data_IF_696052904478
#
_entry.id   IF_696052904478
#
_cell.length_a   1.000
_cell.length_b   1.000
_cell.length_c   1.000
_cell.angle_alpha   90.00
_cell.angle_beta   90.00
_cell.angle_gamma   90.00
#
_symmetry.space_group_name_H-M   'P 1'
#
loop_
_entity.id
_entity.type
_entity.pdbx_description
1 polymer ?
#
# COMPACT_ATOMS: atom_id res chain seq x y z
N UNK A 1 -21.04 -5.43 2.38
CA UNK A 1 -20.63 -6.69 2.63
C UNK A 1 -20.30 -6.43 4.27
N UNK A 2 -20.56 -6.90 5.62
CA UNK A 2 -19.67 -7.65 6.54
C UNK A 2 -19.83 -8.85 6.16
N UNK A 3 -18.33 -8.80 7.58
CA UNK A 3 -17.59 -9.86 7.51
C UNK A 3 -17.76 -10.87 9.12
N UNK A 4 -17.68 -11.38 9.44
CA UNK A 4 -17.22 -12.53 10.45
C UNK A 4 -16.28 -13.49 10.36
N UNK A 5 -15.33 -13.63 11.23
CA UNK A 5 -14.44 -15.17 11.13
C UNK A 5 -15.25 -16.22 11.45
N UNK A 6 -15.39 -17.27 10.80
CA UNK A 6 -15.53 -18.55 10.63
C UNK A 6 -14.48 -19.67 10.74
N UNK A 7 -15.19 -21.27 11.52
CA UNK A 7 -13.95 -22.07 11.77
C UNK A 7 -13.97 -22.74 10.04
N UNK A 8 -12.90 -23.69 10.06
CA UNK A 8 -12.86 -24.61 8.53
C UNK A 8 -14.08 -25.68 8.79
N UNK A 9 -14.49 -25.99 9.61
CA UNK A 9 -15.28 -27.35 10.02
C UNK A 9 -16.74 -26.62 9.48
N UNK A 10 -17.23 -25.01 10.12
CA UNK A 10 -18.20 -24.37 9.73
C UNK A 10 -18.57 -23.97 8.45
N UNK A 11 -17.28 -23.38 7.75
CA UNK A 11 -17.23 -23.45 6.19
C UNK A 11 -17.59 -24.16 5.58
N UNK A 12 -17.47 -25.76 5.73
CA UNK A 12 -17.84 -27.18 5.15
C UNK A 12 -18.71 -27.55 5.48
N UNK A 13 -19.70 -27.30 6.26
CA UNK A 13 -21.21 -27.56 6.18
C UNK A 13 -21.86 -27.27 5.76
N UNK A 14 -22.94 -28.96 4.58
CA UNK A 14 -23.26 -29.36 3.68
C UNK A 14 -24.44 -28.08 3.62
N UNK A 15 -24.58 -27.50 2.65
CA UNK A 15 -25.21 -26.07 1.99
C UNK A 15 -24.81 -25.19 2.46
N UNK A 16 -23.47 -24.44 3.01
CA UNK A 16 -22.61 -23.51 2.81
C UNK A 16 -21.70 -23.66 1.56
N UNK A 17 -22.21 -22.00 0.86
CA UNK A 17 -21.30 -21.64 -0.44
C UNK A 17 -19.92 -21.17 0.15
N UNK A 18 -19.11 -22.11 -0.25
CA UNK A 18 -17.50 -21.73 -0.07
C UNK A 18 -17.06 -21.01 -1.80
N UNK A 19 -16.88 -19.77 -1.67
CA UNK A 19 -16.11 -18.62 -2.99
C UNK A 19 -14.53 -18.08 -2.83
N UNK A 20 -13.96 -19.58 -3.43
CA UNK A 20 -12.90 -19.11 -3.23
C UNK A 20 -12.59 -17.99 -4.49
N UNK A 21 -12.44 -16.76 -4.28
CA UNK A 21 -12.67 -15.81 -5.51
C UNK A 21 -11.12 -15.55 -6.16
N UNK A 22 -10.08 -16.14 -5.08
CA UNK A 22 -8.52 -16.13 -5.86
C UNK A 22 -8.71 -16.88 -7.51
N UNK A 23 -9.59 -17.79 -7.66
CA UNK A 23 -9.38 -18.55 -8.84
C UNK A 23 -9.47 -17.82 -9.85
N UNK A 24 -8.22 -17.86 -10.65
CA UNK A 24 -7.27 -16.65 -12.04
C UNK A 24 -9.02 -16.75 -12.91
N UNK A 25 -9.97 -17.91 -13.52
CA UNK A 25 -11.02 -17.82 -14.27
C UNK A 25 -11.84 -16.76 -13.97
N UNK A 26 -12.39 -16.74 -12.47
CA UNK A 26 -13.66 -15.97 -11.86
C UNK A 26 -13.53 -14.63 -12.20
N UNK A 27 -14.89 -13.88 -12.33
CA UNK A 27 -14.79 -12.49 -12.22
C UNK A 27 -13.63 -11.98 -11.16
N UNK A 28 -13.64 -10.62 -11.35
CA UNK A 28 -12.69 -10.06 -10.18
C UNK A 28 -13.52 -9.40 -9.41
N UNK A 29 -13.26 -9.25 -7.79
CA UNK A 29 -13.86 -9.15 -7.09
C UNK A 29 -15.24 -8.20 -6.71
N UNK A 30 -14.50 -7.23 -7.22
CA UNK A 30 -15.45 -5.70 -7.32
C UNK A 30 -16.46 -6.09 -7.83
N UNK A 31 -16.61 -7.05 -8.96
CA UNK A 31 -17.84 -7.63 -9.96
C UNK A 31 -18.44 -8.44 -9.36
N UNK A 32 -17.94 -9.49 -8.64
CA UNK A 32 -18.86 -9.79 -7.43
C UNK A 32 -19.46 -9.46 -6.72
N UNK A 33 -18.67 -8.56 -5.99
CA UNK A 33 -19.56 -7.65 -4.76
C UNK A 33 -20.83 -6.62 -5.68
N UNK A 34 -20.53 -6.00 -6.76
CA UNK A 34 -21.56 -5.73 -7.61
C UNK A 34 -22.80 -6.67 -7.82
N UNK A 35 -22.45 -7.90 -8.19
CA UNK A 35 -23.47 -8.93 -8.20
C UNK A 35 -23.94 -9.02 -7.10
N UNK A 36 -23.15 -9.10 -5.98
CA UNK A 36 -23.63 -9.07 -4.49
C UNK A 36 -24.79 -8.28 -4.09
N UNK A 37 -24.68 -6.69 -4.46
CA UNK A 37 -25.36 -5.95 -4.24
C UNK A 37 -26.75 -5.96 -4.95
N UNK A 38 -26.78 -6.75 -5.87
CA UNK A 38 -27.95 -6.66 -6.73
C UNK A 38 -28.68 -7.99 -6.22
N UNK A 39 -28.23 -9.09 -5.91
CA UNK A 39 -28.44 -10.42 -5.56
C UNK A 39 -29.19 -10.06 -3.89
N UNK A 40 -29.14 -9.01 -3.03
CA UNK A 40 -29.88 -9.03 -2.01
C UNK A 40 -28.81 -9.75 -0.60
N UNK A 41 -29.72 -10.29 -0.32
CA UNK A 41 -29.20 -10.87 1.60
C UNK A 41 -28.44 -12.39 1.02
N UNK A 42 -27.33 -13.19 1.42
CA UNK A 42 -26.96 -14.14 1.36
C UNK A 42 -25.44 -14.21 2.06
N UNK A 43 -25.60 -15.78 2.28
CA UNK A 43 -23.85 -15.93 3.09
C UNK A 43 -23.00 -16.64 2.15
N UNK A 44 -21.48 -16.70 2.21
CA UNK A 44 -20.56 -16.90 1.83
C UNK A 44 -19.54 -16.84 2.78
N UNK A 45 -18.58 -18.08 2.45
CA UNK A 45 -17.34 -18.05 2.84
C UNK A 45 -16.29 -17.96 2.30
N UNK A 46 -15.60 -16.75 2.20
CA UNK A 46 -13.69 -16.84 1.58
C UNK A 46 -12.98 -17.20 1.83
N UNK A 47 -12.08 -17.81 1.89
CA UNK A 47 -11.02 -18.37 2.41
C UNK A 47 -10.01 -17.07 2.93
N UNK A 48 -9.72 -17.17 3.82
CA UNK A 48 -9.10 -15.76 4.62
C UNK A 48 -7.98 -15.35 4.00
N UNK A 49 -6.64 -15.75 3.16
CA UNK A 49 -6.18 -15.59 2.01
C UNK A 49 -6.62 -15.23 1.39
N UNK A 50 -7.36 -15.30 0.26
CA UNK A 50 -7.55 -14.85 -0.95
C UNK A 50 -8.86 -13.67 -0.78
N UNK A 51 -9.62 -13.30 0.54
CA UNK A 51 -10.06 -12.24 0.98
C UNK A 51 -8.78 -11.31 1.13
N UNK A 52 -7.85 -11.56 2.02
CA UNK A 52 -7.05 -10.02 2.25
C UNK A 52 -6.31 -10.22 0.89
N UNK A 53 -6.46 -10.68 0.00
CA UNK A 53 -5.67 -10.37 -1.75
C UNK A 53 -6.51 -10.16 -2.81
N UNK A 54 -8.16 -9.95 -2.18
CA UNK A 54 -8.84 -10.10 -2.74
C UNK A 54 -8.72 -8.87 -4.23
N UNK A 55 -8.02 -7.82 -4.30
CA UNK A 55 -7.42 -7.20 -4.72
C UNK A 55 -6.38 -7.15 -6.14
N UNK A 56 -5.62 -7.94 -5.36
CA UNK A 56 -4.47 -7.76 -6.29
C UNK A 56 -4.32 -8.26 -7.23
N UNK A 57 -5.90 -8.91 -8.06
CA UNK A 57 -5.69 -9.72 -9.29
C UNK A 57 -6.07 -8.85 -10.24
N UNK A 58 -6.29 -7.55 -9.73
CA UNK A 58 -7.47 -6.52 -10.86
C UNK A 58 -6.87 -5.37 -10.68
N UNK A 59 -5.93 -5.08 -9.91
CA UNK A 59 -5.37 -3.96 -9.08
C UNK A 59 -6.61 -2.95 -8.66
N UNK A 60 -7.19 -3.06 -7.47
CA UNK A 60 -8.12 -2.71 -6.79
C UNK A 60 -9.07 -2.91 -8.05
N UNK A 61 -9.13 -1.76 -8.93
CA UNK A 61 -10.15 -1.85 -9.55
C UNK A 61 -9.80 -1.68 -11.43
N UNK A 62 -8.71 -0.86 -11.40
CA UNK A 62 -8.27 -0.58 -13.14
C UNK A 62 -7.94 -1.75 -13.80
N UNK A 63 -7.86 -2.69 -13.32
CA UNK A 63 -7.18 -3.74 -14.24
C UNK A 63 -8.36 -3.74 -15.76
N UNK A 64 -9.91 -3.06 -15.30
CA UNK A 64 -10.54 -2.72 -16.87
C UNK A 64 -10.18 -1.70 -17.21
N UNK A 65 -9.87 -0.83 -16.91
CA UNK A 65 -9.28 0.33 -17.67
C UNK A 65 -8.06 0.13 -18.24
N UNK A 66 -7.08 -0.80 -17.62
CA UNK A 66 -5.87 -0.78 -18.04
C UNK A 66 -6.39 -1.59 -19.53
N UNK A 67 -6.84 -3.09 -19.11
CA UNK A 67 -7.06 -3.92 -20.29
C UNK A 67 -8.92 -4.42 -20.36
N UNK A 68 -9.83 -3.57 -21.37
CA UNK A 68 -10.89 -3.45 -21.04
C UNK A 68 -11.52 -4.73 -21.58
N UNK A 69 -10.84 -5.56 -22.30
CA UNK A 69 -10.87 -7.39 -22.60
C UNK A 69 -10.88 -8.35 -21.56
N UNK A 70 -9.72 -7.97 -20.75
CA UNK A 70 -9.27 -8.78 -19.83
C UNK A 70 -10.40 -9.74 -18.97
N UNK A 71 -11.37 -8.94 -18.73
CA UNK A 71 -12.73 -9.50 -18.00
C UNK A 71 -13.63 -10.49 -18.80
N UNK A 72 -12.99 -10.69 -20.16
CA UNK A 72 -14.18 -12.23 -21.03
C UNK A 72 -13.56 -13.08 -20.01
N UNK A 73 -14.78 -13.88 -20.31
CA UNK A 73 -14.38 -15.26 -19.60
C UNK A 73 -13.25 -16.63 -20.46
N UNK A 74 -13.04 -16.29 -22.15
CA UNK A 74 -12.05 -16.62 -22.44
C UNK A 74 -10.93 -16.66 -21.90
N UNK A 75 -10.45 -14.98 -21.82
CA UNK A 75 -9.26 -14.60 -21.73
C UNK A 75 -9.02 -14.60 -19.95
N UNK A 76 -9.97 -14.93 -19.12
CA UNK A 76 -9.67 -15.12 -17.75
C UNK A 76 -9.35 -16.51 -17.73
N UNK A 77 -10.06 -17.24 -18.72
CA UNK A 77 -9.69 -19.13 -18.74
C UNK A 77 -8.39 -19.22 -18.73
N UNK A 78 -7.64 -18.94 -20.31
CA UNK A 78 -7.30 -18.82 -20.53
C UNK A 78 -5.51 -18.02 -20.34
N UNK A 79 -5.55 -16.84 -19.96
CA UNK A 79 -4.71 -15.89 -19.82
C UNK A 79 -4.72 -15.53 -18.38
N UNK A 80 -5.72 -15.24 -17.33
CA UNK A 80 -5.46 -14.64 -16.27
C UNK A 80 -4.70 -15.41 -15.39
N UNK A 81 -4.27 -16.51 -15.72
CA UNK A 81 -2.78 -16.47 -14.65
C UNK A 81 -2.45 -15.66 -14.22
N UNK A 82 -1.79 -14.95 -15.26
CA UNK A 82 -0.68 -13.91 -15.77
C UNK A 82 -1.30 -12.68 -15.20
N UNK A 83 -2.43 -12.47 -14.29
CA UNK A 83 -2.80 -11.16 -13.86
C UNK A 83 -2.52 -11.32 -12.21
N UNK A 84 -1.74 -9.83 -12.35
CA UNK A 84 -1.42 -8.57 -12.52
C UNK A 84 -0.15 -8.81 -13.60
N UNK A 85 -0.29 -8.19 -14.49
CA UNK A 85 1.18 -8.22 -14.97
C UNK A 85 1.85 -7.27 -14.67
N UNK A 86 3.47 -7.47 -15.20
CA UNK A 86 4.19 -6.45 -14.48
C UNK A 86 3.69 -5.09 -14.74
N UNK A 87 4.13 -4.16 -13.93
CA UNK A 87 3.72 -2.70 -14.22
C UNK A 87 4.92 -2.02 -15.16
N UNK A 88 5.88 -2.55 -15.57
CA UNK A 88 7.16 -2.34 -16.03
C UNK A 88 6.39 -2.72 -17.96
N UNK A 89 5.69 -3.91 -18.00
CA UNK A 89 5.12 -4.64 -18.96
C UNK A 89 3.58 -4.00 -19.53
N UNK A 90 3.30 -3.33 -18.60
CA UNK A 90 2.26 -2.91 -19.02
C UNK A 90 2.67 -1.14 -19.13
N UNK A 91 3.36 -0.72 -18.92
CA UNK A 91 4.17 0.74 -19.25
C UNK A 91 4.69 0.71 -20.76
N UNK A 92 5.05 -0.70 -20.80
CA UNK A 92 5.91 -0.69 -22.42
C UNK A 92 4.76 -0.89 -23.05
N UNK A 93 3.66 -1.18 -22.60
CA UNK A 93 2.59 -1.75 -23.64
C UNK A 93 1.57 -0.60 -24.17
N UNK A 94 1.59 0.52 -23.58
CA UNK A 94 0.66 1.64 -23.24
C UNK A 94 1.03 2.63 -24.24
N UNK A 95 -0.11 2.47 -25.12
CA UNK A 95 0.19 3.82 -26.57
C UNK A 95 -0.21 4.98 -25.35
N UNK A 96 -0.08 5.96 -26.09
CA UNK A 96 -0.18 7.72 -25.83
C UNK A 96 -1.45 7.33 -25.36
N UNK A 97 -2.85 7.16 -25.79
CA UNK A 97 -4.69 7.79 -25.53
C UNK A 97 -4.65 7.08 -23.79
N UNK A 98 -3.79 6.11 -23.31
CA UNK A 98 -3.58 5.27 -22.39
C UNK A 98 -2.94 6.09 -21.03
N UNK A 99 -1.68 6.72 -21.60
CA UNK A 99 -0.75 7.59 -20.83
C UNK A 99 -1.06 8.35 -20.83
N UNK A 100 -2.01 9.54 -21.41
CA UNK A 100 -2.43 10.31 -21.19
C UNK A 100 -3.60 10.10 -20.34
N UNK A 101 -4.77 9.33 -20.51
CA UNK A 101 -6.16 8.95 -19.67
C UNK A 101 -5.45 8.95 -18.31
N UNK A 102 -4.38 7.99 -18.13
CA UNK A 102 -3.63 8.45 -16.74
C UNK A 102 -3.11 9.49 -16.18
N UNK A 103 -2.23 10.52 -16.67
CA UNK A 103 -1.98 11.35 -16.47
C UNK A 103 -3.13 12.83 -16.18
N UNK A 104 -4.17 12.63 -16.52
CA UNK A 104 -5.63 13.36 -16.69
C UNK A 104 -6.43 12.82 -15.92
N UNK A 105 -6.35 11.55 -15.34
CA UNK A 105 -7.53 11.13 -14.78
C UNK A 105 -7.39 10.00 -13.56
N UNK A 106 -5.80 9.93 -13.09
CA UNK A 106 -5.34 9.40 -12.12
C UNK A 106 -4.28 10.13 -11.07
N UNK A 107 -4.84 9.89 -9.84
CA UNK A 107 -4.03 10.32 -8.48
C UNK A 107 -4.48 9.04 -7.44
N UNK A 108 -2.74 8.96 -7.48
CA UNK A 108 -2.82 7.54 -6.73
C UNK A 108 -2.10 8.41 -5.54
N UNK A 109 -1.86 7.87 -4.14
CA UNK A 109 -2.46 8.29 -2.99
C UNK A 109 -2.02 7.63 -2.08
N UNK A 110 -1.12 7.40 -0.79
CA UNK A 110 -0.73 6.89 0.25
C UNK A 110 -0.83 7.85 1.37
N UNK A 111 -0.99 7.85 2.84
CA UNK A 111 -0.38 8.61 3.99
C UNK A 111 -0.11 8.08 4.93
N UNK A 112 0.56 8.60 5.85
CA UNK A 112 0.94 8.13 6.97
C UNK A 112 0.19 8.83 7.81
N UNK A 113 -0.91 8.11 9.14
CA UNK A 113 -1.64 8.87 9.47
C UNK A 113 -1.31 8.22 11.03
N UNK A 114 -1.14 8.97 11.90
CA UNK A 114 -0.89 8.19 13.35
C UNK A 114 -2.14 7.46 14.11
N UNK A 115 -1.89 6.53 14.53
CA UNK A 115 -3.50 5.21 14.65
C UNK A 115 -4.47 6.41 15.57
N UNK A 116 -4.15 7.19 16.43
CA UNK A 116 -5.08 8.04 17.21
C UNK A 116 -5.90 9.06 16.56
N UNK A 117 -5.79 9.43 15.21
CA UNK A 117 -6.13 10.49 14.38
C UNK A 117 -6.61 9.65 13.49
N UNK A 118 -7.00 8.58 12.81
CA UNK A 118 -7.31 7.71 12.19
C UNK A 118 -9.04 8.16 11.23
N UNK A 119 -9.95 8.43 12.38
CA UNK A 119 -10.88 8.97 12.42
C UNK A 119 -11.30 10.19 11.27
N UNK A 120 -10.28 11.29 12.40
CA UNK A 120 -10.47 12.57 11.75
C UNK A 120 -9.46 12.71 10.63
N UNK A 121 -8.91 12.39 10.31
CA UNK A 121 -7.95 11.91 8.94
C UNK A 121 -9.04 11.15 7.50
N UNK A 122 -9.44 10.06 8.22
CA UNK A 122 -10.75 9.76 6.99
C UNK A 122 -11.93 10.98 7.04
N UNK A 123 -12.27 11.74 7.58
CA UNK A 123 -13.11 12.32 8.31
C UNK A 123 -12.62 13.79 7.22
N UNK A 124 -11.59 14.32 7.61
CA UNK A 124 -10.46 15.34 6.56
C UNK A 124 -10.47 14.87 5.29
N UNK A 125 -9.99 14.07 5.06
CA UNK A 125 -9.73 13.49 3.35
C UNK A 125 -11.46 13.54 2.64
N UNK A 126 -12.60 12.78 3.68
CA UNK A 126 -13.56 12.62 2.73
C UNK A 126 -13.82 14.20 2.55
N UNK A 127 -13.78 15.17 3.15
CA UNK A 127 -14.48 16.69 2.83
C UNK A 127 -13.59 16.95 2.51
N UNK A 128 -11.94 17.05 2.28
CA UNK A 128 -11.51 18.79 1.59
C UNK A 128 -10.38 17.92 0.34
N UNK A 129 -10.39 16.60 -0.02
CA UNK A 129 -9.47 15.70 -0.82
C UNK A 129 -10.06 14.66 -1.61
N UNK A 130 -10.19 13.49 -1.29
CA UNK A 130 -11.43 12.77 -1.51
C UNK A 130 -9.83 11.29 -1.83
N UNK A 131 -8.26 11.79 -2.23
CA UNK A 131 -7.90 10.77 -1.68
C UNK A 131 -6.48 11.52 -0.99
N UNK A 132 -5.53 10.94 -0.39
CA UNK A 132 -4.22 10.95 0.09
C UNK A 132 -2.47 11.25 0.51
N UNK A 133 -1.81 11.97 -0.63
CA UNK A 133 -0.27 11.73 -0.69
C UNK A 133 0.44 13.00 -1.64
N UNK A 134 1.51 13.12 -1.67
CA UNK A 134 2.13 13.64 -2.68
C UNK A 134 3.79 12.91 -3.18
N UNK A 135 4.52 12.72 -4.29
CA UNK A 135 5.85 12.99 -4.73
C UNK A 135 6.34 14.06 -4.26
N UNK A 136 7.86 14.06 -3.68
CA UNK A 136 8.29 15.40 -3.29
C UNK A 136 9.65 15.55 -4.16
N UNK A 137 10.05 16.87 -4.46
CA UNK A 137 11.17 16.95 -5.13
C UNK A 137 12.17 18.31 -4.53
N UNK A 138 11.94 18.04 -3.22
CA UNK A 138 13.21 18.86 -2.36
C UNK A 138 14.07 18.24 -1.99
N UNK A 139 15.18 18.56 -1.78
CA UNK A 139 16.55 18.04 -1.22
C UNK A 139 16.53 17.89 0.14
N UNK A 140 17.01 16.94 0.73
CA UNK A 140 16.74 16.11 2.21
C UNK A 140 16.34 17.59 3.43
N UNK A 141 17.43 18.69 3.52
CA UNK A 141 17.31 19.43 4.35
C UNK A 141 16.31 20.58 4.47
N UNK A 142 15.79 21.04 2.85
CA UNK A 142 14.88 21.92 2.71
C UNK A 142 13.29 20.76 2.99
N UNK A 143 13.37 19.47 2.64
CA UNK A 143 12.22 18.09 3.06
C UNK A 143 12.01 18.35 4.70
N UNK A 144 13.40 18.63 5.77
CA UNK A 144 13.28 18.27 7.06
C UNK A 144 13.19 19.82 7.08
N UNK A 145 13.06 21.00 6.72
CA UNK A 145 13.13 22.04 7.33
C UNK A 145 11.04 21.96 6.88
N UNK A 146 10.54 21.99 5.57
CA UNK A 146 8.99 21.66 5.57
C UNK A 146 8.02 21.02 6.67
N UNK A 147 9.06 19.35 7.29
CA UNK A 147 7.83 18.66 7.73
C UNK A 147 8.08 18.48 9.16
N UNK A 148 8.96 19.32 10.35
CA UNK A 148 9.62 19.10 11.49
C UNK A 148 9.47 17.44 11.81
N UNK A 149 11.11 17.23 11.33
CA UNK A 149 11.66 15.32 11.83
C UNK A 149 12.08 15.32 13.33
N UNK A 150 11.37 16.42 14.17
CA UNK A 150 11.47 16.25 15.67
C UNK A 150 10.28 14.81 15.93
N UNK A 151 9.44 14.74 15.82
CA UNK A 151 8.33 13.61 16.56
C UNK A 151 8.97 12.34 15.27
N UNK A 152 9.59 11.96 14.38
CA UNK A 152 9.48 11.74 13.19
C UNK A 152 10.80 10.42 13.80
N UNK A 153 12.24 10.66 14.08
CA UNK A 153 12.93 10.54 14.73
C UNK A 153 12.78 10.02 15.89
N UNK A 154 12.78 10.79 16.99
CA UNK A 154 11.68 10.07 17.73
C UNK A 154 11.11 9.34 18.45
N UNK A 155 10.15 9.08 17.07
CA UNK A 155 9.74 7.79 16.87
C UNK A 155 10.28 6.54 16.34
N UNK A 156 11.35 6.69 15.10
CA UNK A 156 12.19 5.67 14.87
C UNK A 156 13.21 5.41 15.80
N UNK A 157 14.29 6.68 17.10
CA UNK A 157 14.32 6.17 18.40
C UNK A 157 14.06 5.10 18.99
N UNK A 158 12.55 5.42 19.44
CA UNK A 158 12.25 4.60 20.31
C UNK A 158 11.79 3.08 19.88
N UNK A 159 11.39 3.16 18.19
CA UNK A 159 11.44 1.47 17.75
C UNK A 159 12.92 0.93 17.06
N UNK A 160 13.73 1.53 17.14
CA UNK A 160 14.86 1.38 16.84
C UNK A 160 14.73 0.61 15.10
N UNK A 161 14.01 1.87 14.33
CA UNK A 161 13.91 2.23 13.11
C UNK A 161 14.97 2.37 12.38
N UNK A 162 15.82 3.59 12.73
CA UNK A 162 16.48 4.63 12.53
C UNK A 162 17.98 3.16 11.85
N UNK A 163 18.62 2.76 10.58
CA UNK A 163 19.60 2.01 10.15
C UNK A 163 18.82 0.42 10.07
N UNK A 164 17.84 0.22 10.09
CA UNK A 164 16.84 -0.97 10.06
C UNK A 164 15.54 -0.33 9.05
N UNK A 165 14.91 0.57 8.71
CA UNK A 165 13.89 0.88 7.76
C UNK A 165 14.72 2.66 6.98
N UNK A 166 14.30 2.71 5.73
CA UNK A 166 14.72 3.84 5.14
C UNK A 166 14.33 5.30 5.65
N UNK A 167 14.79 6.14 5.94
CA UNK A 167 13.79 7.07 6.14
C UNK A 167 12.77 7.55 5.22
N UNK A 168 11.79 7.89 5.63
CA UNK A 168 10.15 8.71 4.94
C UNK A 168 11.02 9.89 3.61
N UNK A 169 12.09 10.40 3.54
CA UNK A 169 12.46 11.51 2.66
C UNK A 169 12.75 10.18 1.73
N UNK A 170 13.82 9.79 1.69
CA UNK A 170 13.98 8.74 0.35
C UNK A 170 12.82 7.61 0.31
N UNK A 171 11.68 7.53 0.65
CA UNK A 171 10.71 6.98 0.33
C UNK A 171 9.72 7.90 -0.59
N UNK A 172 9.76 9.27 -0.58
CA UNK A 172 9.19 10.79 -1.37
C UNK A 172 9.81 10.91 -2.51
N UNK A 173 10.95 11.03 -2.00
CA UNK A 173 12.27 11.76 -3.30
C UNK A 173 11.94 11.29 -4.56
N UNK A 174 12.19 12.34 -5.21
CA UNK A 174 11.49 11.89 -6.90
C UNK A 174 12.90 11.15 -7.75
N UNK A 175 12.93 10.19 -8.48
CA UNK A 175 13.74 9.55 -9.05
C UNK A 175 14.28 8.14 -8.54
N UNK A 176 15.66 7.44 -8.89
CA UNK A 176 15.63 6.49 -8.66
C UNK A 176 17.15 6.51 -7.46
N UNK A 177 16.49 6.23 -6.33
CA UNK A 177 17.69 6.31 -5.01
C UNK A 177 18.17 4.72 -5.31
N UNK A 178 19.66 5.04 -4.93
CA UNK A 178 20.68 4.22 -4.86
C UNK A 178 20.23 2.88 -3.41
N UNK A 179 20.68 2.05 -3.18
CA UNK A 179 20.76 1.61 -1.78
C UNK A 179 22.22 2.10 -1.06
N UNK A 180 23.25 2.13 -2.04
CA UNK A 180 24.06 2.87 -1.05
C UNK A 180 23.84 4.21 -0.23
N UNK A 181 23.29 5.27 -0.94
CA UNK A 181 22.97 6.67 -0.96
C UNK A 181 22.28 6.38 0.91
N UNK A 182 21.13 5.42 0.48
CA UNK A 182 19.82 4.77 2.01
C UNK A 182 20.82 4.80 3.08
N UNK A 183 21.75 3.69 2.58
CA UNK A 183 22.66 2.80 3.63
C UNK A 183 23.69 4.13 4.54
N UNK A 184 24.17 4.58 3.20
CA UNK A 184 25.51 5.95 3.93
C UNK A 184 24.59 6.74 5.00
N UNK A 185 23.59 7.52 4.38
CA UNK A 185 22.87 8.23 5.24
C UNK A 185 22.17 7.70 6.42
N UNK A 186 21.44 6.58 6.51
CA UNK A 186 21.36 5.92 7.62
C UNK A 186 22.05 5.24 8.74
N UNK A 187 23.44 5.53 8.75
CA UNK A 187 24.90 4.84 8.63
C UNK A 187 25.16 6.15 9.54
N UNK A 188 24.86 7.45 9.08
CA UNK A 188 25.37 9.38 9.38
C UNK A 188 24.38 9.25 10.88
N UNK A 189 23.15 9.31 10.54
CA UNK A 189 22.35 9.40 11.28
C UNK A 189 22.12 8.43 12.52
N UNK A 190 22.87 6.90 12.47
CA UNK A 190 22.70 5.83 13.37
C UNK A 190 24.36 5.92 14.19
N UNK A 191 25.27 6.80 13.59
CA UNK A 191 26.83 7.41 14.15
C UNK A 191 26.40 8.81 15.07
N UNK A 192 25.78 9.40 14.58
CA UNK A 192 25.67 10.47 15.12
C UNK A 192 24.38 10.35 16.71
N UNK A 193 23.86 9.13 16.51
CA UNK A 193 23.31 9.14 17.80
C UNK A 193 24.25 7.99 18.99
N UNK A 194 25.17 7.32 18.30
CA UNK A 194 26.11 7.14 19.23
C UNK A 194 27.14 8.28 19.88
N UNK A 195 27.35 9.19 19.12
CA UNK A 195 27.97 10.16 18.99
C UNK A 195 27.25 11.22 20.88
N UNK A 196 26.09 11.41 20.37
CA UNK A 196 25.26 12.06 21.43
C UNK A 196 24.86 11.10 22.51
N UNK A 197 24.74 9.89 22.61
CA UNK A 197 24.57 8.98 23.96
C UNK A 197 26.13 8.59 24.62
N UNK A 198 27.16 9.07 24.35
CA UNK A 198 28.88 9.31 24.63
C UNK A 198 28.69 10.44 25.03
N UNK A 199 28.12 11.54 24.41
CA UNK A 199 28.14 12.95 25.34
C UNK A 199 28.09 12.82 26.57
N UNK A 200 26.33 12.53 26.18
CA UNK A 200 25.16 12.61 27.47
C UNK A 200 25.79 11.65 28.54
N UNK A 201 26.47 11.01 28.95
CA UNK A 201 26.91 10.03 29.77
C UNK A 201 28.34 10.77 30.82
N UNK A 202 27.49 11.08 31.71
CA UNK A 202 28.59 11.59 32.87
C UNK A 202 29.55 10.90 33.08
N UNK A 203 30.60 11.49 33.32
CA UNK A 203 31.77 11.15 34.32
C UNK A 203 31.87 10.91 35.30
N UNK A 204 31.78 9.44 35.69
CA UNK A 204 31.66 8.73 36.43
C UNK A 204 33.16 9.43 37.70
N UNK A 205 33.01 9.96 38.53
CA UNK A 205 34.40 10.63 39.24
C UNK A 205 34.61 9.25 40.08
N UNK A 206 35.78 8.77 40.16
CA UNK A 206 36.38 8.05 40.55
C UNK A 206 36.15 8.30 42.31
N UNK A 207 36.75 7.25 43.17
CA UNK A 207 36.67 7.23 44.61
C UNK A 207 38.16 7.14 45.03
#
# INVERSE_FOLDING_TARGET
MTGRYASKGEAKKKGNVINNCGWWFKPWFYQHAQKALKKGEFVEYIPTREYYHRHTRSLYWEGKLILPFGDQWWFRFLLGWMMPPKVSLLKATQGEAIRNYYHENHVIQDMLVPLYRVGDALEWVHREMEPQYAMSELNEKDFWRMFDGSLYDKARRKYKAVGTFMSVYYKCKKGRKTEKEVAEAEKEVAEAKIEVAVLETPEVKGT
#
